data_IF_580279651673
#
_entry.id   IF_580279651673
#
_cell.length_a   1.000
_cell.length_b   1.000
_cell.length_c   1.000
_cell.angle_alpha   90.00
_cell.angle_beta   90.00
_cell.angle_gamma   90.00
#
_symmetry.space_group_name_H-M   'P 1'
#
loop_
_entity.id
_entity.type
_entity.pdbx_description
1 polymer ?
#
# COMPACT_ATOMS: atom_id res chain seq x y z
N UNK A 1 9.78 -4.63 -15.69
CA UNK A 1 8.08 -4.50 -16.17
C UNK A 1 8.31 -4.37 -17.60
N UNK A 2 9.24 -4.04 -18.06
CA UNK A 2 8.57 -3.71 -20.24
C UNK A 2 8.97 -5.25 -20.91
N UNK A 3 9.72 -5.95 -19.89
CA UNK A 3 10.18 -7.14 -20.65
C UNK A 3 8.94 -8.46 -20.37
N UNK A 4 8.08 -8.45 -19.14
CA UNK A 4 6.80 -8.66 -18.27
C UNK A 4 5.72 -8.40 -18.99
N UNK A 5 5.82 -6.98 -19.58
CA UNK A 5 4.18 -6.37 -19.92
C UNK A 5 4.22 -7.49 -21.57
N UNK A 6 5.23 -8.12 -22.23
CA UNK A 6 5.27 -8.59 -23.43
C UNK A 6 4.41 -10.03 -23.22
N UNK A 7 4.33 -10.52 -22.22
CA UNK A 7 3.80 -11.47 -21.77
C UNK A 7 2.59 -11.38 -21.45
N UNK A 8 1.76 -10.38 -21.02
CA UNK A 8 0.43 -10.02 -20.67
C UNK A 8 -0.11 -8.68 -21.26
N UNK A 9 -0.63 -9.11 -22.47
CA UNK A 9 -0.68 -7.76 -23.81
C UNK A 9 -2.11 -7.30 -23.11
N UNK A 10 -2.83 -7.81 -22.38
CA UNK A 10 -4.00 -6.91 -22.10
C UNK A 10 -3.87 -6.18 -20.80
N UNK A 11 -2.82 -6.04 -20.04
CA UNK A 11 -2.66 -4.94 -18.69
C UNK A 11 -1.82 -3.97 -19.30
N UNK A 12 -2.51 -2.87 -19.62
CA UNK A 12 -2.19 -1.71 -19.65
C UNK A 12 -1.05 -1.15 -19.00
N UNK A 13 0.68 -1.18 -19.43
CA UNK A 13 1.54 -0.35 -18.57
C UNK A 13 1.85 0.81 -18.85
N UNK A 14 1.98 1.39 -17.87
CA UNK A 14 2.28 3.11 -18.48
C UNK A 14 3.54 3.53 -16.91
N UNK A 15 4.62 4.31 -17.21
CA UNK A 15 5.75 5.04 -16.59
C UNK A 15 5.20 6.85 -16.34
N UNK A 16 5.82 6.55 -15.06
CA UNK A 16 5.42 7.30 -14.09
C UNK A 16 6.88 7.68 -13.59
N UNK A 17 7.19 9.38 -13.81
CA UNK A 17 8.45 9.70 -12.53
C UNK A 17 7.71 9.94 -11.20
N UNK A 18 8.27 9.59 -10.20
CA UNK A 18 7.74 9.55 -8.70
C UNK A 18 6.89 10.91 -8.44
N UNK A 19 7.35 12.07 -8.42
CA UNK A 19 7.12 13.49 -8.01
C UNK A 19 5.60 13.50 -8.89
N UNK A 20 5.45 13.06 -10.49
CA UNK A 20 4.18 13.46 -10.91
C UNK A 20 3.29 12.08 -10.54
N UNK A 21 3.75 10.54 -10.17
CA UNK A 21 2.84 9.48 -9.34
C UNK A 21 2.25 10.46 -8.20
N UNK A 22 3.20 11.02 -7.38
CA UNK A 22 2.04 11.78 -6.19
C UNK A 22 1.21 12.59 -6.35
N UNK A 23 1.60 13.34 -7.34
CA UNK A 23 0.60 14.30 -7.95
C UNK A 23 -0.74 13.82 -8.17
N UNK A 24 -0.68 12.82 -9.10
CA UNK A 24 -1.84 12.04 -10.03
C UNK A 24 -2.42 11.31 -8.56
N UNK A 25 -1.73 10.72 -7.59
CA UNK A 25 -2.40 9.95 -6.71
C UNK A 25 -3.56 10.79 -6.16
N UNK A 26 -2.74 12.55 -5.72
CA UNK A 26 -3.65 13.13 -4.94
C UNK A 26 -4.75 13.39 -5.48
N UNK A 27 -4.40 13.72 -6.93
CA UNK A 27 -5.27 14.36 -7.90
C UNK A 27 -6.62 13.51 -8.38
N UNK A 28 -6.14 12.39 -9.05
CA UNK A 28 -6.93 10.95 -9.35
C UNK A 28 -6.32 9.71 -8.98
N UNK A 29 -6.90 9.77 -7.55
CA UNK A 29 -6.15 8.08 -7.00
C UNK A 29 -7.00 7.03 -7.94
N UNK A 30 -8.14 7.11 -8.62
CA UNK A 30 -8.99 6.15 -8.99
C UNK A 30 -8.17 5.45 -10.70
N UNK A 31 -7.41 6.44 -11.39
CA UNK A 31 -6.51 6.11 -12.13
C UNK A 31 -5.51 4.70 -12.04
N UNK A 32 -5.17 4.70 -10.96
CA UNK A 32 -4.31 3.48 -10.84
C UNK A 32 -5.09 2.34 -10.25
N UNK A 33 -4.89 1.00 -10.81
CA UNK A 33 -5.15 -0.20 -10.25
C UNK A 33 -4.18 -0.53 -9.72
N UNK A 34 -2.61 -0.52 -9.73
CA UNK A 34 -1.70 -1.10 -9.52
C UNK A 34 -0.17 -0.24 -9.88
N UNK A 35 0.31 -0.02 -8.56
CA UNK A 35 1.48 0.40 -8.90
C UNK A 35 2.35 -0.19 -8.61
N UNK A 36 3.32 -0.43 -9.11
CA UNK A 36 4.99 -1.06 -9.14
C UNK A 36 6.02 -0.09 -8.97
N UNK A 37 6.93 -0.15 -8.00
CA UNK A 37 8.29 0.47 -7.54
C UNK A 37 9.30 0.16 -6.29
N UNK A 38 9.99 0.87 -6.58
CA UNK A 38 10.92 0.10 -5.84
C UNK A 38 10.63 0.82 -4.17
N UNK A 39 11.17 0.44 -3.31
CA UNK A 39 10.90 0.58 -1.41
C UNK A 39 11.12 1.76 -1.05
N UNK A 40 11.59 2.61 -1.56
CA UNK A 40 11.98 4.14 -0.91
C UNK A 40 10.51 4.79 -1.38
N UNK A 41 10.16 4.77 -2.79
CA UNK A 41 9.31 5.71 -3.22
C UNK A 41 7.85 4.61 -3.09
N UNK A 42 7.77 3.16 -2.73
CA UNK A 42 6.89 2.65 -2.06
C UNK A 42 6.16 3.32 -0.97
N UNK A 43 7.14 3.27 -0.16
CA UNK A 43 6.48 4.01 1.29
C UNK A 43 6.14 5.65 1.38
N UNK A 44 6.47 6.33 0.51
CA UNK A 44 6.42 7.67 0.50
C UNK A 44 4.70 7.80 -0.40
N UNK A 45 4.88 7.08 -1.37
CA UNK A 45 3.91 7.25 -2.11
C UNK A 45 2.08 6.54 -1.18
N UNK A 46 2.78 5.47 -0.74
CA UNK A 46 1.38 4.41 0.46
C UNK A 46 1.26 5.29 1.21
N UNK A 47 2.69 5.88 1.93
CA UNK A 47 2.30 7.10 3.14
C UNK A 47 0.98 8.28 2.34
N UNK A 48 1.25 8.67 1.54
CA UNK A 48 0.50 10.04 0.89
C UNK A 48 -0.96 9.12 0.60
N UNK A 49 -1.30 7.90 0.01
CA UNK A 49 -2.36 7.49 -0.54
C UNK A 49 -3.27 7.33 0.69
N UNK A 50 -2.25 6.66 1.66
CA UNK A 50 -3.33 6.67 3.25
C UNK A 50 -3.74 8.17 3.71
N UNK A 51 -3.28 9.17 3.16
CA UNK A 51 -4.19 10.59 4.15
C UNK A 51 -5.35 10.68 2.84
N UNK A 52 -5.51 9.96 1.56
CA UNK A 52 -6.38 9.90 0.95
C UNK A 52 -7.70 9.22 1.54
N UNK A 53 -7.32 7.92 2.30
CA UNK A 53 -8.87 7.55 3.04
C UNK A 53 -9.04 8.02 4.44
N UNK A 54 -8.36 9.27 4.51
CA UNK A 54 -8.17 10.52 5.97
C UNK A 54 -7.53 9.82 7.02
N UNK A 55 -7.14 9.09 7.14
CA UNK A 55 -6.28 8.28 8.32
C UNK A 55 -4.97 7.55 7.71
N UNK A 56 -3.81 7.48 8.21
CA UNK A 56 -3.23 6.26 8.25
C UNK A 56 -3.31 4.96 8.97
N UNK A 57 -3.96 4.71 10.12
CA UNK A 57 -4.78 4.14 10.70
C UNK A 57 -5.84 3.34 9.84
N UNK A 58 -5.81 3.56 8.27
CA UNK A 58 -6.74 2.61 7.37
C UNK A 58 -6.02 2.15 6.50
N UNK A 59 -4.50 1.69 6.61
CA UNK A 59 -3.89 0.76 5.25
C UNK A 59 -3.25 -0.53 5.68
N UNK A 60 -3.56 -1.15 5.54
CA UNK A 60 -2.82 -2.81 5.84
C UNK A 60 -1.35 -2.67 4.63
N UNK A 61 -0.48 -3.45 5.25
CA UNK A 61 0.38 -3.92 4.58
C UNK A 61 0.59 -5.13 4.63
N UNK A 62 1.60 -6.12 3.60
CA UNK A 62 2.26 -7.43 3.35
C UNK A 62 3.36 -7.65 3.11
N UNK A 63 4.31 -8.40 3.38
CA UNK A 63 5.78 -8.71 2.95
C UNK A 63 5.65 -9.94 2.79
N UNK A 64 5.30 -10.54 1.63
CA UNK A 64 5.32 -11.80 1.15
C UNK A 64 6.54 -12.64 0.62
N UNK A 65 7.15 -13.34 0.70
CA UNK A 65 8.00 -14.42 -0.11
C UNK A 65 7.67 -15.28 -1.54
N UNK A 66 8.40 -16.03 -1.90
CA UNK A 66 8.43 -16.76 -3.24
C UNK A 66 6.89 -17.71 -3.14
N UNK A 67 7.04 -18.08 -1.59
CA UNK A 67 6.08 -19.20 -1.45
C UNK A 67 4.64 -18.64 -0.18
N UNK A 68 4.54 -17.36 -0.67
CA UNK A 68 3.52 -16.64 0.13
C UNK A 68 3.25 -16.54 1.48
N UNK A 69 4.30 -17.32 2.54
CA UNK A 69 4.62 -17.01 3.36
C UNK A 69 4.84 -15.52 3.73
N UNK A 70 4.33 -14.47 4.73
CA UNK A 70 4.30 -13.66 4.72
C UNK A 70 3.63 -12.86 6.23
N UNK A 71 4.52 -11.63 6.30
CA UNK A 71 4.37 -10.46 7.38
C UNK A 71 3.69 -9.80 7.04
N UNK A 72 2.32 -9.39 7.76
CA UNK A 72 1.18 -8.80 7.83
C UNK A 72 1.21 -7.47 9.18
N UNK A 73 1.34 -6.37 8.67
CA UNK A 73 1.30 -5.15 9.63
C UNK A 73 0.44 -3.81 8.72
N UNK A 74 0.23 -2.55 9.61
CA UNK A 74 -0.44 -1.67 9.29
C UNK A 74 0.74 -1.10 8.82
N UNK A 75 0.14 0.31 8.16
CA UNK A 75 1.38 0.57 7.26
C UNK A 75 2.48 1.78 8.38
N UNK A 76 1.18 2.26 9.38
CA UNK A 76 1.81 3.24 10.18
C UNK A 76 2.50 2.72 11.51
N UNK A 77 3.92 3.42 12.19
CA UNK A 77 4.50 3.10 13.39
C UNK A 77 3.61 2.98 14.17
N UNK A 78 4.74 2.52 15.50
CA UNK A 78 3.72 2.51 16.71
C UNK A 78 3.23 4.05 17.83
N UNK A 79 3.27 4.95 16.89
CA UNK A 79 2.70 6.14 17.68
C UNK A 79 2.78 6.35 18.85
N UNK A 80 4.03 6.39 19.39
CA UNK A 80 3.61 6.53 21.30
C UNK A 80 3.65 7.85 21.72
N UNK A 81 3.54 8.85 20.85
CA UNK A 81 2.54 10.07 21.58
C UNK A 81 1.05 9.76 22.03
N UNK A 82 0.66 9.02 21.22
CA UNK A 82 -0.99 8.40 21.36
C UNK A 82 -1.08 7.95 22.66
N UNK A 83 0.22 6.81 22.45
CA UNK A 83 -0.19 5.67 23.64
C UNK A 83 -0.98 5.93 25.05
N UNK A 84 -1.84 5.24 25.20
CA UNK A 84 -3.17 4.74 26.18
C UNK A 84 -3.73 6.54 26.32
N UNK A 85 -4.09 6.99 25.45
CA UNK A 85 -5.12 8.29 24.80
C UNK A 85 -6.07 7.61 24.25
N UNK A 86 -6.42 5.98 23.66
CA UNK A 86 -7.59 5.33 23.28
C UNK A 86 -8.28 6.44 21.82
N UNK A 87 -7.33 6.84 21.31
CA UNK A 87 -7.83 7.91 19.75
C UNK A 87 -7.08 7.33 18.50
N UNK A 88 -6.36 5.56 18.81
CA UNK A 88 -6.07 4.87 17.59
C UNK A 88 -6.98 4.58 16.63
N UNK A 89 -6.94 4.61 15.54
CA UNK A 89 -7.62 3.95 14.36
C UNK A 89 -6.81 2.24 14.62
N UNK A 90 -7.98 1.36 14.59
CA UNK A 90 -7.39 0.15 14.72
C UNK A 90 -7.69 -0.56 13.46
N UNK A 91 -8.21 -0.10 12.46
CA UNK A 91 -8.64 -0.76 11.32
C UNK A 91 -7.51 -1.20 10.14
N UNK A 92 -6.82 -0.40 10.65
CA UNK A 92 -5.31 -1.27 9.69
C UNK A 92 -4.67 -2.77 9.98
N UNK A 93 -5.00 -2.65 11.26
CA UNK A 93 -4.49 -4.01 12.01
C UNK A 93 -5.72 -5.07 11.78
N UNK A 94 -6.72 -4.87 11.91
CA UNK A 94 -7.94 -5.54 11.24
C UNK A 94 -7.69 -5.90 9.86
N UNK A 95 -7.52 -5.05 9.37
CA UNK A 95 -7.47 -5.42 7.70
C UNK A 95 -6.55 -6.37 7.41
N UNK A 96 -5.21 -5.79 8.09
CA UNK A 96 -3.95 -6.93 7.99
C UNK A 96 -3.92 -8.37 8.18
N UNK A 97 -5.07 -8.74 9.46
CA UNK A 97 -5.37 -9.37 9.72
C UNK A 97 -6.47 -10.50 8.74
N UNK A 98 -7.00 -9.89 7.79
CA UNK A 98 -7.88 -9.85 6.75
C UNK A 98 -6.59 -10.63 5.46
N UNK A 99 -6.04 -9.83 5.52
CA UNK A 99 -4.88 -10.22 4.55
C UNK A 99 -4.14 -11.27 4.68
N UNK A 100 -3.87 -11.70 5.81
CA UNK A 100 -3.16 -13.07 6.69
C UNK A 100 -4.77 -14.21 6.14
N UNK A 101 -5.80 -13.89 6.48
CA UNK A 101 -6.99 -15.05 5.82
C UNK A 101 -6.85 -15.56 4.77
N UNK A 102 -7.03 -13.83 3.90
CA UNK A 102 -7.49 -14.19 2.40
C UNK A 102 -6.37 -14.80 1.60
N UNK A 103 -5.11 -15.00 1.95
CA UNK A 103 -4.03 -14.96 1.81
C UNK A 103 -3.39 -16.99 1.95
N UNK A 104 -4.15 -17.03 2.82
CA UNK A 104 -4.03 -18.65 3.32
C UNK A 104 -4.92 -18.95 3.42
N UNK A 105 -6.36 -19.28 3.13
CA UNK A 105 -7.27 -20.02 2.78
C UNK A 105 -7.78 -20.37 1.41
#
# INVERSE_FOLDING_TARGET
MEEVSKVYPDVKLTHLYVDNAAMQLVRDPKQFDVMVTSNLFGDVLSDCAAMLTGSIGMLPSASLDKDNFGMYEPIHGSAPDIAGKDIANPLATILSVSMLSLIHI
#
